data_IF_608047001118
#
_entry.id   IF_608047001118
#
_cell.length_a   1.000
_cell.length_b   1.000
_cell.length_c   1.000
_cell.angle_alpha   90.00
_cell.angle_beta   90.00
_cell.angle_gamma   90.00
#
_symmetry.space_group_name_H-M   'P 1'
#
loop_
_entity.id
_entity.type
_entity.pdbx_description
1 polymer ?
#
# COMPACT_ATOMS: atom_id res chain seq x y z
N UNK A 1 0.10 -47.93 -12.63
CA UNK A 1 1.35 -48.31 -11.89
C UNK A 1 0.94 -47.08 -10.80
N UNK A 2 0.50 -46.90 -9.54
CA UNK A 2 0.42 -45.77 -8.65
C UNK A 2 1.36 -46.28 -7.56
N UNK A 3 2.88 -45.88 -7.57
CA UNK A 3 3.83 -45.70 -6.92
C UNK A 3 3.19 -45.06 -5.88
N UNK A 4 3.20 -45.81 -4.73
CA UNK A 4 2.91 -45.30 -3.20
C UNK A 4 4.27 -44.53 -2.71
N UNK A 5 4.38 -43.37 -2.94
CA UNK A 5 5.57 -42.26 -2.43
C UNK A 5 5.25 -42.38 -0.84
N UNK A 6 5.42 -43.34 -0.37
CA UNK A 6 6.40 -43.41 1.26
C UNK A 6 6.78 -42.27 1.82
N UNK A 7 5.65 -41.30 2.20
CA UNK A 7 6.11 -39.87 2.46
C UNK A 7 7.26 -40.11 3.97
N UNK A 8 8.52 -39.99 3.51
CA UNK A 8 9.02 -39.90 4.66
C UNK A 8 8.91 -38.81 5.33
N UNK A 9 9.06 -38.70 6.85
CA UNK A 9 8.87 -37.31 7.76
C UNK A 9 9.44 -36.49 6.95
N UNK A 10 8.56 -34.85 7.05
CA UNK A 10 9.34 -33.74 6.78
C UNK A 10 10.24 -33.84 7.70
N UNK A 11 11.32 -32.85 7.11
CA UNK A 11 12.80 -32.39 7.49
C UNK A 11 12.26 -31.41 8.82
N UNK A 12 12.90 -31.29 9.35
CA UNK A 12 12.56 -29.74 10.30
C UNK A 12 12.73 -28.68 9.44
N UNK A 13 13.66 -28.49 8.89
CA UNK A 13 13.30 -27.33 7.66
C UNK A 13 12.26 -27.22 6.73
N UNK A 14 11.66 -28.54 6.53
CA UNK A 14 10.22 -28.71 5.85
C UNK A 14 9.28 -27.88 6.58
N UNK A 15 9.24 -28.27 7.59
CA UNK A 15 8.48 -28.06 8.50
C UNK A 15 8.17 -26.73 8.81
N UNK A 16 9.47 -25.87 9.05
CA UNK A 16 9.79 -24.29 9.51
C UNK A 16 9.48 -23.70 8.08
N UNK A 17 9.90 -23.88 7.03
CA UNK A 17 9.52 -23.45 5.66
C UNK A 17 7.87 -23.53 5.66
N UNK A 18 7.33 -24.20 5.49
CA UNK A 18 5.99 -24.48 5.19
C UNK A 18 5.16 -24.03 6.53
N UNK A 19 5.81 -23.66 7.76
CA UNK A 19 4.97 -23.15 8.85
C UNK A 19 4.86 -21.68 8.74
N UNK A 20 6.12 -21.12 8.12
CA UNK A 20 6.52 -19.96 7.68
C UNK A 20 5.84 -18.87 6.56
N UNK A 21 5.69 -20.28 5.99
CA UNK A 21 4.65 -19.69 4.11
C UNK A 21 3.34 -19.72 4.41
N UNK A 22 2.72 -20.73 5.57
CA UNK A 22 1.14 -20.26 6.10
C UNK A 22 1.04 -19.66 6.93
N UNK A 23 2.32 -18.67 7.67
CA UNK A 23 2.03 -17.66 8.70
C UNK A 23 2.13 -16.08 7.75
N UNK A 24 2.75 -16.78 6.55
CA UNK A 24 3.03 -15.66 5.83
C UNK A 24 1.17 -15.17 5.34
N UNK A 25 1.34 -16.55 4.55
CA UNK A 25 -0.24 -16.71 3.69
C UNK A 25 -1.40 -16.32 4.57
N UNK A 26 -1.41 -16.32 6.00
CA UNK A 26 -2.25 -15.94 6.83
C UNK A 26 -2.31 -14.25 7.31
N UNK A 27 -1.02 -13.98 7.33
CA UNK A 27 -0.64 -12.34 7.43
C UNK A 27 -1.74 -11.44 6.25
N UNK A 28 -1.32 -12.12 4.70
CA UNK A 28 -1.75 -11.49 3.98
C UNK A 28 -3.50 -11.81 3.79
N UNK A 29 -3.79 -12.82 3.81
CA UNK A 29 -5.22 -12.92 3.99
C UNK A 29 -6.28 -11.88 5.07
N UNK A 30 -5.25 -12.17 6.39
CA UNK A 30 -5.92 -10.74 6.85
C UNK A 30 -5.75 -9.49 6.59
N UNK A 31 -4.52 -8.97 6.15
CA UNK A 31 -4.18 -7.41 5.34
C UNK A 31 -5.35 -7.02 4.22
N UNK A 32 -5.23 -8.20 3.74
CA UNK A 32 -6.82 -8.08 2.19
C UNK A 32 -7.93 -7.93 3.06
N UNK A 33 -8.75 -9.31 3.35
CA UNK A 33 -9.79 -9.20 3.90
C UNK A 33 -11.04 -8.48 5.16
N UNK A 34 -9.62 -8.30 5.98
CA UNK A 34 -10.09 -7.57 6.90
C UNK A 34 -9.43 -5.87 7.13
N UNK A 35 -7.96 -5.71 7.09
CA UNK A 35 -7.48 -4.37 7.01
C UNK A 35 -7.50 -3.69 5.51
N UNK A 36 -7.87 -3.89 4.65
CA UNK A 36 -8.04 -3.20 3.67
C UNK A 36 -9.23 -2.67 3.43
N UNK A 37 -10.44 -3.33 3.89
CA UNK A 37 -11.91 -2.83 3.79
C UNK A 37 -11.96 -1.69 5.23
N UNK A 38 -11.44 -2.19 6.19
CA UNK A 38 -11.77 -1.25 7.03
C UNK A 38 -11.17 -0.14 7.00
N UNK A 39 -10.02 0.38 5.96
CA UNK A 39 -9.51 1.35 5.10
C UNK A 39 -10.28 2.18 4.64
N UNK A 40 -11.19 1.17 3.62
CA UNK A 40 -12.26 2.37 2.62
C UNK A 40 -13.23 2.91 3.67
N UNK A 41 -13.59 2.78 4.57
CA UNK A 41 -14.47 2.93 5.94
C UNK A 41 -14.10 4.58 6.35
N UNK A 42 -12.76 4.81 6.74
CA UNK A 42 -11.82 6.23 6.74
C UNK A 42 -11.89 7.28 6.07
N UNK A 43 -12.26 8.14 6.52
CA UNK A 43 -12.64 9.73 6.43
C UNK A 43 -11.82 10.33 5.69
N UNK A 44 -11.32 11.37 4.61
CA UNK A 44 -10.13 11.94 4.32
C UNK A 44 -9.69 12.38 5.11
N UNK A 45 -10.22 12.69 5.96
CA UNK A 45 -9.70 14.54 7.61
C UNK A 45 -9.08 13.40 8.28
N UNK A 46 -9.30 11.89 8.68
CA UNK A 46 -8.82 10.94 9.84
C UNK A 46 -7.51 10.13 8.41
N UNK A 47 -7.82 10.10 7.29
CA UNK A 47 -6.35 9.27 6.97
C UNK A 47 -5.35 9.26 7.43
N UNK A 48 -4.88 10.35 7.47
CA UNK A 48 -3.25 10.56 7.40
C UNK A 48 -3.11 10.56 9.15
N UNK A 49 -3.35 10.39 9.94
CA UNK A 49 -3.46 10.27 11.12
C UNK A 49 -3.50 8.74 11.47
N UNK A 50 -5.13 8.14 10.78
CA UNK A 50 -4.95 6.55 11.23
C UNK A 50 -4.55 6.13 10.28
N UNK A 51 -3.66 6.02 9.41
CA UNK A 51 -2.54 5.68 8.35
C UNK A 51 -1.42 5.25 9.16
N UNK A 52 -0.84 6.66 9.88
CA UNK A 52 0.26 6.67 10.46
C UNK A 52 0.34 5.55 11.40
N UNK A 53 -0.61 5.80 12.35
CA UNK A 53 -0.71 4.97 13.01
C UNK A 53 -1.03 3.39 13.18
N UNK A 54 -1.64 3.13 11.88
CA UNK A 54 -1.59 1.51 11.27
C UNK A 54 -0.09 1.31 10.89
N UNK A 55 0.62 2.10 10.04
CA UNK A 55 2.12 2.22 9.67
C UNK A 55 3.19 1.62 10.62
N UNK A 56 2.70 2.36 11.84
CA UNK A 56 3.74 2.14 13.29
C UNK A 56 3.71 0.70 13.71
N UNK A 57 2.32 0.34 13.59
CA UNK A 57 1.75 -1.02 14.58
C UNK A 57 2.11 -2.09 13.64
N UNK A 58 1.88 -2.23 12.11
CA UNK A 58 2.16 -3.18 10.98
C UNK A 58 3.50 -3.43 10.51
N UNK A 59 4.48 -1.85 10.65
CA UNK A 59 5.66 -2.37 9.99
C UNK A 59 7.06 -3.25 10.83
N UNK A 60 6.02 -3.17 12.06
CA UNK A 60 7.35 -4.15 12.77
C UNK A 60 6.82 -5.77 12.58
N UNK A 61 5.55 -6.07 12.43
CA UNK A 61 4.95 -6.90 12.52
C UNK A 61 5.29 -7.75 11.22
N UNK A 62 5.46 -7.06 10.12
CA UNK A 62 5.37 -7.16 8.90
C UNK A 62 7.27 -7.81 8.84
N UNK A 63 7.71 -7.19 9.49
CA UNK A 63 9.44 -7.43 9.13
C UNK A 63 9.79 -8.77 9.91
N UNK A 64 8.83 -8.84 11.14
CA UNK A 64 9.05 -9.97 11.67
C UNK A 64 8.83 -11.51 10.78
N UNK A 65 7.33 -11.18 10.33
CA UNK A 65 7.04 -12.05 9.66
C UNK A 65 7.85 -12.26 8.34
N UNK A 66 8.70 -11.34 7.61
CA UNK A 66 9.52 -11.48 6.30
C UNK A 66 10.47 -11.95 6.65
N UNK A 67 10.56 -11.72 7.99
CA UNK A 67 12.14 -12.08 8.61
C UNK A 67 11.96 -13.61 8.74
N UNK A 68 11.33 -14.05 9.14
CA UNK A 68 10.89 -15.59 9.61
C UNK A 68 11.13 -16.40 8.39
N UNK A 69 10.38 -15.98 7.20
CA UNK A 69 9.75 -16.71 5.42
C UNK A 69 11.68 -16.78 5.58
N UNK A 70 12.73 -15.42 5.36
CA UNK A 70 13.65 -15.31 4.75
C UNK A 70 14.77 -16.65 5.61
N UNK A 71 14.56 -16.45 7.09
CA UNK A 71 15.13 -17.29 7.74
C UNK A 71 15.44 -19.12 7.10
N UNK A 72 13.62 -18.59 7.54
CA UNK A 72 12.91 -20.46 6.82
C UNK A 72 13.94 -21.37 5.53
N UNK A 73 13.49 -19.92 4.47
CA UNK A 73 14.40 -20.30 3.58
C UNK A 73 15.75 -20.49 3.04
N UNK A 74 16.05 -19.51 4.01
CA UNK A 74 17.89 -19.71 4.36
C UNK A 74 18.07 -21.14 4.48
N UNK A 75 17.47 -21.43 5.76
CA UNK A 75 17.41 -22.88 6.83
C UNK A 75 17.18 -24.42 5.59
N UNK A 76 16.38 -23.95 4.56
CA UNK A 76 16.35 -24.99 3.76
C UNK A 76 17.07 -25.37 2.64
N UNK A 77 17.58 -23.79 2.17
CA UNK A 77 19.07 -24.47 1.35
C UNK A 77 20.24 -24.74 2.07
N UNK A 78 20.30 -24.27 3.21
CA UNK A 78 21.47 -25.46 3.69
C UNK A 78 21.43 -26.76 4.04
N UNK A 79 20.19 -27.30 3.80
CA UNK A 79 19.88 -28.99 3.71
C UNK A 79 20.11 -29.48 2.20
N UNK A 80 20.25 -30.89 2.11
CA UNK A 80 20.21 -31.53 0.44
C UNK A 80 18.98 -30.95 -0.19
N UNK A 81 19.51 -29.85 -0.74
CA UNK A 81 17.90 -29.15 -1.52
C UNK A 81 17.64 -29.91 -2.61
N UNK A 82 16.68 -30.24 -2.16
CA UNK A 82 15.40 -30.57 -3.20
C UNK A 82 14.78 -29.86 -4.38
N UNK A 83 14.25 -29.97 -5.66
CA UNK A 83 14.07 -29.28 -6.35
C UNK A 83 12.72 -28.63 -6.07
N UNK A 84 11.62 -29.12 -4.90
CA UNK A 84 10.90 -28.52 -4.55
C UNK A 84 10.86 -27.62 -3.47
N UNK A 85 11.92 -27.67 -2.50
CA UNK A 85 12.57 -26.60 -1.29
C UNK A 85 13.03 -25.45 -2.10
N UNK A 86 13.56 -25.45 -3.36
CA UNK A 86 14.29 -24.36 -4.14
C UNK A 86 13.17 -23.48 -4.72
N UNK A 87 11.93 -24.77 -5.29
CA UNK A 87 10.95 -23.96 -5.78
C UNK A 87 10.27 -23.02 -5.30
N UNK A 88 10.03 -23.23 -3.57
CA UNK A 88 9.73 -22.76 -2.45
C UNK A 88 10.35 -21.39 -1.87
N UNK A 89 11.52 -21.60 -1.90
CA UNK A 89 12.86 -20.39 -1.47
C UNK A 89 12.64 -19.18 -2.40
N UNK A 90 12.66 -19.95 -3.97
CA UNK A 90 12.29 -18.76 -5.05
C UNK A 90 10.91 -18.30 -5.03
N UNK A 91 9.80 -18.70 -4.21
CA UNK A 91 8.61 -18.25 -4.41
C UNK A 91 8.51 -17.12 -3.17
N UNK A 92 9.12 -17.91 -1.91
CA UNK A 92 9.27 -16.77 -0.96
C UNK A 92 10.21 -15.31 -1.08
N UNK A 93 11.49 -15.65 -1.67
CA UNK A 93 12.03 -14.26 -2.03
C UNK A 93 11.14 -13.63 -2.91
N UNK A 94 9.96 -14.35 -4.25
CA UNK A 94 9.32 -13.57 -4.95
C UNK A 94 8.27 -13.11 -4.09
N UNK A 95 7.94 -13.27 -3.00
CA UNK A 95 6.31 -12.99 -2.15
C UNK A 95 7.79 -11.59 -1.38
N UNK A 96 8.83 -11.99 -0.83
CA UNK A 96 9.66 -10.16 -0.30
C UNK A 96 10.02 -9.44 -1.02
N UNK A 97 10.28 -9.68 -2.42
CA UNK A 97 10.86 -8.87 -3.37
C UNK A 97 9.22 -8.09 -3.93
N UNK A 98 8.31 -8.60 -4.26
CA UNK A 98 7.33 -8.22 -4.79
C UNK A 98 6.56 -7.09 -3.69
N UNK A 99 6.46 -7.73 -2.17
CA UNK A 99 5.81 -6.82 -1.31
C UNK A 99 7.25 -5.06 -0.87
N UNK A 100 8.33 -5.70 -1.13
CA UNK A 100 9.38 -4.30 -1.03
C UNK A 100 9.01 -3.65 -2.06
N UNK A 101 8.79 -4.02 -2.82
CA UNK A 101 8.96 -3.30 -4.41
C UNK A 101 7.21 -2.89 -4.54
N UNK A 102 6.15 -3.14 -4.36
CA UNK A 102 4.72 -2.64 -4.83
C UNK A 102 4.27 -2.35 -3.56
N UNK A 103 4.58 -2.93 -2.43
CA UNK A 103 3.99 -2.21 -1.20
C UNK A 103 4.06 -1.40 -0.55
N UNK A 104 5.31 -0.97 -0.21
CA UNK A 104 6.24 -0.11 0.38
C UNK A 104 6.49 1.31 -0.76
N UNK A 105 6.30 1.37 -1.89
CA UNK A 105 5.94 2.53 -2.58
C UNK A 105 4.32 2.94 -2.64
N UNK A 106 3.60 1.94 -2.36
CA UNK A 106 1.87 2.47 -2.13
C UNK A 106 1.61 3.01 -0.98
N UNK A 107 2.15 2.10 0.45
CA UNK A 107 2.42 2.55 1.37
C UNK A 107 2.98 4.28 1.53
N UNK A 108 3.76 4.58 1.07
CA UNK A 108 4.26 6.04 0.51
C UNK A 108 3.61 7.27 -0.08
N UNK A 109 2.37 6.69 -1.09
CA UNK A 109 1.82 7.68 -1.43
C UNK A 109 0.56 7.89 -1.34
N UNK A 110 0.24 6.44 -0.61
CA UNK A 110 -1.03 7.08 0.98
C UNK A 110 -0.58 7.93 2.17
N UNK A 111 0.78 7.46 2.50
CA UNK A 111 1.13 9.28 3.32
C UNK A 111 0.77 10.15 3.19
N UNK A 112 0.88 11.10 1.65
CA UNK A 112 -0.05 12.13 1.56
C UNK A 112 -1.67 12.12 1.41
N UNK A 113 -2.20 11.17 1.19
CA UNK A 113 -3.84 11.05 0.85
C UNK A 113 -4.71 9.85 0.52
N UNK A 114 -5.72 9.78 1.06
CA UNK A 114 -7.00 8.31 0.37
C UNK A 114 -6.30 8.76 -0.90
N UNK A 115 -6.92 7.48 -1.71
CA UNK A 115 -6.92 7.29 -3.16
C UNK A 115 -7.48 5.56 -3.27
N UNK A 116 -8.65 5.67 -3.46
CA UNK A 116 -9.53 4.59 -3.54
C UNK A 116 -8.48 3.93 -4.68
N UNK A 117 -8.34 4.21 -5.80
CA UNK A 117 -7.49 3.78 -6.51
C UNK A 117 -6.19 2.78 -6.32
N UNK A 118 -5.61 3.38 -4.96
CA UNK A 118 -4.03 3.07 -4.76
C UNK A 118 -4.83 1.19 -3.47
N UNK A 119 -6.04 2.11 -2.84
CA UNK A 119 -6.45 0.99 -2.00
C UNK A 119 -6.76 -0.87 -2.82
N UNK A 120 -7.06 -0.29 -3.90
CA UNK A 120 -7.88 -1.39 -5.06
C UNK A 120 -6.53 -2.20 -5.30
N UNK A 121 -5.27 -1.53 -5.65
CA UNK A 121 -4.61 -1.64 -6.17
C UNK A 121 -3.42 -2.54 -5.16
N UNK A 122 -3.28 -2.31 -4.34
CA UNK A 122 -2.60 -2.53 -3.08
C UNK A 122 -3.25 -4.19 -2.74
N UNK A 123 -5.15 -3.99 -2.58
CA UNK A 123 -5.47 -4.94 -2.77
C UNK A 123 -5.62 -6.26 -3.71
N UNK A 124 -4.90 -5.93 -4.79
CA UNK A 124 -4.88 -6.88 -6.03
C UNK A 124 -3.23 -7.38 -5.75
N UNK A 125 -2.61 -6.45 -4.99
CA UNK A 125 -1.00 -6.74 -5.10
C UNK A 125 -0.48 -6.32 -6.23
N UNK A 126 -1.13 -5.09 -7.15
CA UNK A 126 -0.40 -4.87 -8.34
C UNK A 126 0.26 -3.70 -7.95
N UNK A 127 1.48 -3.33 -8.46
CA UNK A 127 2.38 -2.21 -8.82
C UNK A 127 1.46 -1.31 -9.33
N UNK A 128 2.12 0.31 -8.58
CA UNK A 128 1.38 1.51 -9.02
C UNK A 128 2.22 2.47 -9.88
N UNK A 129 1.86 2.26 -11.38
CA UNK A 129 2.53 2.93 -12.11
C UNK A 129 2.93 4.65 -11.81
N UNK A 130 3.86 4.88 -11.72
CA UNK A 130 4.58 6.56 -11.38
C UNK A 130 3.42 7.39 -12.62
N UNK A 131 2.58 8.53 -12.12
CA UNK A 131 1.92 9.45 -12.49
C UNK A 131 0.86 9.58 -12.60
N UNK A 132 0.18 8.65 -12.14
CA UNK A 132 -1.55 8.37 -12.01
C UNK A 132 -2.03 9.31 -10.29
N UNK A 133 -1.06 10.02 -10.13
CA UNK A 133 -1.64 10.43 -8.53
C UNK A 133 -2.56 11.43 -8.88
N UNK A 134 -4.21 10.89 -9.20
CA UNK A 134 -5.38 11.55 -8.75
C UNK A 134 -5.29 12.98 -8.73
N UNK A 135 -5.31 14.13 -9.21
CA UNK A 135 -5.63 15.34 -8.91
C UNK A 135 -7.31 15.74 -8.62
N UNK A 136 -7.49 15.03 -8.15
CA UNK A 136 -9.34 14.86 -8.16
C UNK A 136 -9.61 14.32 -6.76
N UNK A 137 -9.66 15.61 -6.02
CA UNK A 137 -11.00 15.74 -5.08
C UNK A 137 -10.34 16.64 -3.89
N UNK A 138 -9.40 17.37 -4.00
CA UNK A 138 -9.10 18.49 -3.53
C UNK A 138 -9.94 19.52 -3.96
N UNK A 139 -11.32 19.79 -3.89
CA UNK A 139 -12.02 20.68 -3.23
C UNK A 139 -11.79 22.25 -4.63
N UNK A 140 -10.94 22.20 -5.66
CA UNK A 140 -10.69 23.44 -6.13
C UNK A 140 -12.18 23.56 -7.27
N UNK A 141 -13.04 24.22 -6.48
CA UNK A 141 -13.84 25.22 -7.13
C UNK A 141 -12.93 26.28 -7.86
N UNK A 142 -12.50 26.33 -8.67
CA UNK A 142 -11.87 27.60 -9.29
C UNK A 142 -13.19 28.54 -8.99
N UNK A 143 -13.66 29.31 -8.50
CA UNK A 143 -13.97 30.43 -8.72
C UNK A 143 -13.61 31.40 -9.99
N UNK A 144 -13.59 30.66 -10.97
CA UNK A 144 -13.73 31.79 -12.14
C UNK A 144 -14.83 32.77 -12.14
N UNK A 145 -14.27 33.40 -11.11
CA UNK A 145 -14.73 35.29 -11.32
C UNK A 145 -14.04 35.95 -12.43
N UNK A 146 -14.95 35.52 -13.75
CA UNK A 146 -15.31 36.62 -14.98
C UNK A 146 -14.89 37.44 -14.63
N UNK A 147 -13.97 38.14 -14.38
CA UNK A 147 -14.27 39.82 -14.18
C UNK A 147 -14.77 40.16 -15.29
N UNK A 148 -16.14 40.64 -15.20
CA UNK A 148 -16.76 41.29 -16.44
C UNK A 148 -16.03 42.65 -16.22
N UNK A 149 -15.33 42.73 -17.17
CA UNK A 149 -14.63 44.35 -17.98
C UNK A 149 -15.82 44.94 -18.77
N UNK A 150 -16.82 45.53 -18.16
CA UNK A 150 -17.14 46.38 -19.08
C UNK A 150 -16.63 47.48 -18.68
N UNK A 151 -16.56 48.26 -19.99
CA UNK A 151 -16.12 49.94 -20.04
C UNK A 151 -16.90 50.80 -19.70
N UNK A 152 -16.14 52.26 -19.51
CA UNK A 152 -16.87 53.53 -19.42
C UNK A 152 -17.75 54.18 -19.02
N UNK A 153 -17.91 55.55 -19.41
CA UNK A 153 -18.30 56.61 -18.98
C UNK A 153 -18.78 56.84 -17.24
N UNK A 154 -18.37 58.18 -16.37
CA UNK A 154 -18.71 59.20 -17.24
C UNK A 154 -18.09 60.17 -16.25
N UNK A 155 -16.99 60.98 -17.04
CA UNK A 155 -16.68 62.32 -16.33
C UNK A 155 -17.54 62.97 -15.94
N UNK A 156 -17.72 64.13 -14.68
CA UNK A 156 -17.96 65.04 -14.38
C UNK A 156 -17.74 65.96 -13.19
N UNK A 157 -17.37 67.04 -12.91
CA UNK A 157 -16.66 67.78 -12.09
C UNK A 157 -17.26 68.43 -10.47
N UNK A 158 -16.17 68.43 -9.82
CA UNK A 158 -16.08 69.55 -8.94
C UNK A 158 -17.22 70.06 -8.10
N UNK A 159 -17.43 70.42 -7.12
CA UNK A 159 -17.79 71.03 -6.22
C UNK A 159 -17.10 71.09 -4.82
N UNK A 160 -15.95 72.39 -4.27
CA UNK A 160 -15.30 72.71 -3.24
C UNK A 160 -16.65 73.49 -2.66
N UNK A 161 -16.25 73.47 -1.25
CA UNK A 161 -17.36 74.20 -0.36
C UNK A 161 -16.40 74.39 0.94
N UNK A 162 -16.38 75.79 1.45
CA UNK A 162 -15.42 75.73 2.56
C UNK A 162 -16.57 76.26 3.38
N UNK A 163 -16.17 76.12 4.86
CA UNK A 163 -17.08 76.93 5.87
C UNK A 163 -17.32 76.22 7.24
N UNK A 164 -16.91 76.19 7.81
CA UNK A 164 -17.31 76.05 9.53
C UNK A 164 -16.26 76.11 10.53
#
# INVERSE_FOLDING_TARGET
MLLAHATAPAGVSDVVLVGAMALHAGFQLVVTLVVYPGFAEISDQRWVAAHAAHSRRIVPLVAIVYAAVVAAAALALTDQTEPLELAAAVAAAGAVASTASVAAPAHRRMAGGRSDVSLRLLAAGRPLRPGSGGTDSCGRRRLTVTMGRTASAQRLPASSVPGG
#
